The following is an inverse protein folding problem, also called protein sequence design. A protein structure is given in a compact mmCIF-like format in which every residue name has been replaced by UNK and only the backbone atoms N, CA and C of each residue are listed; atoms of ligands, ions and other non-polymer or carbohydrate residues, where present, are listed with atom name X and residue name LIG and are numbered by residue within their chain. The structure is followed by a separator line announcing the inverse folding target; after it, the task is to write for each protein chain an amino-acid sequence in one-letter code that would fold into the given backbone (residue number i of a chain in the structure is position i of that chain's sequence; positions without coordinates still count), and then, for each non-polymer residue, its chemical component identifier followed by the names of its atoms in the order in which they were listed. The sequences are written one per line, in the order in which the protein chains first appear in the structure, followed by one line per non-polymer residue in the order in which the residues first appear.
data_IF_538716296590
#
_entry.id   IF_538716296590
#
_cell.length_a   1.000
_cell.length_b   1.000
_cell.length_c   1.000
_cell.angle_alpha   90.00
_cell.angle_beta   90.00
_cell.angle_gamma   90.00
#
_symmetry.space_group_name_H-M   'P 1'
#
loop_
_entity.id
_entity.type
_entity.pdbx_description
1 polymer ?
#
# COMPACT_ATOMS: atom_id res chain seq x y z
N UNK A 1 21.56 1.87 11.95
CA UNK A 1 20.07 2.22 11.20
C UNK A 1 19.13 1.39 12.11
N UNK A 2 18.16 1.85 13.03
CA UNK A 2 17.34 1.50 13.96
C UNK A 2 16.15 0.73 12.60
N UNK A 3 15.95 -0.29 11.95
CA UNK A 3 15.06 -0.88 10.83
C UNK A 3 13.63 -0.51 11.73
N UNK A 4 12.81 -0.44 10.88
CA UNK A 4 11.39 0.22 11.27
C UNK A 4 10.66 -1.35 10.99
N UNK A 5 11.14 -1.91 11.76
CA UNK A 5 10.46 -3.26 12.05
C UNK A 5 8.31 -3.50 12.01
N UNK A 6 8.08 -2.12 11.59
CA UNK A 6 6.41 -2.64 11.24
C UNK A 6 6.82 -2.45 9.73
N UNK A 7 7.58 -3.41 8.96
CA UNK A 7 6.93 -3.62 7.29
C UNK A 7 6.12 -4.35 7.38
N UNK A 8 5.25 -4.00 5.92
CA UNK A 8 4.04 -4.16 5.43
C UNK A 8 4.27 -5.99 5.35
N UNK A 9 3.34 -6.82 6.19
CA UNK A 9 3.67 -8.18 6.24
C UNK A 9 3.85 -8.67 4.75
N UNK A 10 4.96 -10.17 5.07
CA UNK A 10 5.05 -10.65 3.56
C UNK A 10 4.39 -11.28 2.65
N UNK A 11 2.92 -11.71 3.69
CA UNK A 11 1.63 -11.74 2.58
C UNK A 11 0.82 -10.41 1.39
N UNK A 12 1.39 -9.18 2.10
CA UNK A 12 0.89 -7.51 1.69
C UNK A 12 2.01 -7.38 0.92
N UNK A 13 2.89 -7.64 1.00
CA UNK A 13 4.64 -6.94 -0.07
C UNK A 13 4.35 -8.67 -1.41
N UNK A 14 3.96 -9.52 -0.99
CA UNK A 14 3.86 -10.45 -1.78
C UNK A 14 2.75 -10.34 -3.12
N UNK A 15 1.58 -9.77 -2.26
CA UNK A 15 0.07 -9.09 -2.92
C UNK A 15 0.34 -8.30 -3.48
N UNK A 16 0.92 -7.43 -3.09
CA UNK A 16 1.33 -6.15 -3.93
C UNK A 16 2.10 -6.13 -4.93
N UNK A 17 3.00 -7.45 -5.11
CA UNK A 17 3.70 -7.95 -6.28
C UNK A 17 2.72 -8.32 -7.52
N UNK A 18 1.92 -9.08 -6.51
CA UNK A 18 0.95 -9.94 -7.51
C UNK A 18 0.06 -8.49 -8.04
N UNK A 19 -0.25 -7.52 -7.73
CA UNK A 19 -1.00 -6.63 -8.07
C UNK A 19 -0.48 -5.66 -9.22
N UNK A 20 1.10 -5.46 -9.15
CA UNK A 20 2.01 -4.98 -9.93
C UNK A 20 1.52 -5.76 -11.34
N UNK A 21 1.68 -6.98 -11.21
CA UNK A 21 1.96 -8.21 -12.12
C UNK A 21 0.90 -7.96 -13.01
N UNK A 22 -0.23 -7.69 -12.00
CA UNK A 22 -1.54 -8.08 -13.01
C UNK A 22 -1.61 -6.98 -14.25
N UNK A 23 -1.94 -7.24 -15.17
CA UNK A 23 -2.53 -6.37 -16.36
C UNK A 23 -3.60 -5.63 -16.03
N UNK A 24 -4.69 -6.62 -15.25
CA UNK A 24 -5.95 -6.24 -15.26
C UNK A 24 -5.82 -4.96 -13.54
N UNK A 25 -5.42 -4.77 -12.90
CA UNK A 25 -4.91 -3.89 -12.11
C UNK A 25 -5.02 -2.21 -12.68
N UNK A 26 -5.78 -1.58 -11.93
CA UNK A 26 -5.79 0.23 -12.81
C UNK A 26 -4.55 0.58 -12.37
N UNK A 27 -3.59 1.82 -12.81
CA UNK A 27 -2.78 2.37 -12.83
C UNK A 27 -2.67 3.07 -11.22
N UNK A 28 -4.01 3.28 -10.73
CA UNK A 28 -3.96 3.94 -9.10
C UNK A 28 -3.68 2.38 -8.14
N UNK A 29 -4.35 0.64 -8.59
CA UNK A 29 -4.01 0.04 -7.47
C UNK A 29 -2.22 -0.18 -7.70
N UNK A 30 -2.32 -0.48 -8.76
CA UNK A 30 -0.62 -0.04 -9.28
C UNK A 30 0.14 0.74 -8.02
N UNK A 31 -0.02 1.83 -8.85
CA UNK A 31 0.75 3.01 -7.36
C UNK A 31 0.95 2.68 -6.44
N UNK A 32 -0.52 1.91 -5.79
CA UNK A 32 -0.85 2.23 -4.46
C UNK A 32 -0.07 0.39 -3.71
N UNK A 33 0.27 -0.25 -4.45
CA UNK A 33 0.47 -1.61 -4.26
C UNK A 33 2.18 -1.17 -4.55
N UNK A 34 2.85 -0.37 -5.28
CA UNK A 34 4.19 0.04 -5.34
C UNK A 34 4.62 0.71 -4.12
N UNK A 35 3.38 1.96 -3.57
CA UNK A 35 4.20 2.60 -2.51
C UNK A 35 4.07 1.73 -1.27
N UNK A 36 2.97 0.09 -0.93
CA UNK A 36 3.49 -0.18 0.21
C UNK A 36 4.55 -0.68 0.23
N UNK A 37 5.39 -1.63 -1.39
CA UNK A 37 5.98 -2.34 -1.10
C UNK A 37 7.37 -1.29 -0.90
N UNK A 38 7.55 -0.15 -1.50
CA UNK A 38 8.68 0.73 -1.25
C UNK A 38 8.68 1.35 0.35
N UNK A 39 7.51 1.25 1.12
CA UNK A 39 7.57 1.29 2.45
C UNK A 39 7.78 0.23 3.21
N UNK A 40 7.56 -1.10 2.71
CA UNK A 40 8.12 -2.38 3.62
C UNK A 40 9.52 -2.39 3.21
N UNK A 41 10.05 -2.01 2.22
CA UNK A 41 11.55 -2.28 2.04
C UNK A 41 12.44 -1.58 2.25
N UNK A 42 12.15 -0.18 2.35
CA UNK A 42 12.98 1.75 2.46
C UNK A 42 12.49 2.09 3.79
N UNK A 43 11.37 2.40 4.28
CA UNK A 43 11.09 2.98 4.98
C UNK A 43 10.69 4.38 4.51
N UNK A 44 10.81 4.56 3.59
CA UNK A 44 10.12 5.51 2.61
C UNK A 44 8.98 5.96 2.92
N UNK A 45 8.23 7.11 3.60
CA UNK A 45 7.06 7.76 3.44
C UNK A 45 6.15 7.49 2.49
N UNK A 46 4.95 7.08 2.54
CA UNK A 46 3.61 7.30 1.31
C UNK A 46 3.42 8.88 1.18
N UNK A 47 3.68 9.67 -0.02
CA UNK A 47 2.73 10.68 -0.46
C UNK A 47 1.27 10.90 -0.04
N UNK A 48 1.04 12.37 -0.04
CA UNK A 48 0.00 12.65 0.59
C UNK A 48 -1.13 11.77 -0.58
N UNK A 49 -0.70 12.13 -2.13
CA UNK A 49 -1.27 11.77 -3.20
C UNK A 49 -1.84 10.47 -2.93
N UNK A 50 -0.93 9.46 -2.57
CA UNK A 50 -0.91 8.17 -2.37
C UNK A 50 -2.05 7.35 -0.98
N UNK A 51 -1.87 8.31 -0.24
CA UNK A 51 -3.07 7.90 0.98
C UNK A 51 -4.41 8.70 0.43
N UNK A 52 -4.82 9.57 -0.26
CA UNK A 52 -5.92 9.92 -0.43
C UNK A 52 -6.41 8.50 -1.81
N UNK A 53 -5.93 8.02 -2.03
CA UNK A 53 -6.23 7.40 -2.78
C UNK A 53 -6.49 5.88 -2.16
N UNK A 54 -5.35 5.58 -1.30
CA UNK A 54 -5.47 4.28 -0.53
C UNK A 54 -6.78 4.29 0.30
N UNK A 55 -7.21 5.52 0.92
CA UNK A 55 -8.48 5.93 1.77
C UNK A 55 -9.80 5.74 0.56
N UNK A 56 -9.35 6.18 -0.77
CA UNK A 56 -10.87 6.27 -1.60
C UNK A 56 -10.46 4.06 -1.99
N UNK A 57 -9.31 3.54 -2.30
CA UNK A 57 -9.73 2.62 -1.98
C UNK A 57 -10.18 2.01 -1.14
N UNK A 58 -10.46 1.85 0.21
CA UNK A 58 -10.52 1.31 1.57
C UNK A 58 -12.13 1.60 2.02
N UNK A 59 -12.25 3.37 0.79
CA UNK A 59 -13.67 3.58 0.85
C UNK A 59 -14.45 2.67 -0.44
N UNK A 60 -13.97 1.96 -1.04
CA UNK A 60 -14.25 1.25 -2.28
C UNK A 60 -14.69 -0.36 -1.65
N UNK A 61 -16.12 -0.20 -1.76
CA UNK A 61 -16.68 -1.54 -1.81
C UNK A 61 -16.52 -2.37 -3.05
N UNK A 62 -15.52 -2.09 -4.54
CA UNK A 62 -15.26 -2.86 -5.35
C UNK A 62 -14.01 -3.30 -5.21
N UNK A 63 -13.48 -2.89 -4.14
CA UNK A 63 -11.61 -2.68 -4.16
C UNK A 63 -12.34 -4.61 -3.57
N UNK A 64 -11.11 -5.76 -3.90
CA UNK A 64 -11.03 -6.97 -3.41
C UNK A 64 -10.47 -6.64 -1.90
N UNK A 65 -10.91 -7.28 -0.95
CA UNK A 65 -10.85 -7.63 0.16
C UNK A 65 -8.93 -7.31 0.62
N UNK A 66 -7.82 -8.05 -0.62
CA UNK A 66 -6.85 -7.55 -0.55
C UNK A 66 -6.52 -6.31 -1.10
N UNK A 67 -6.83 -5.53 -1.72
CA UNK A 67 -6.70 -4.08 -2.22
C UNK A 67 -6.61 -3.69 -0.95
N UNK A 68 -8.04 -3.73 0.01
CA UNK A 68 -8.13 -2.81 0.70
C UNK A 68 -7.50 -2.96 1.94
N UNK A 69 -6.62 -4.73 1.99
CA UNK A 69 -5.74 -4.71 2.93
C UNK A 69 -4.34 -3.95 2.78
N UNK A 70 -4.29 -4.04 1.46
CA UNK A 70 -2.82 -3.00 1.08
C UNK A 70 -2.90 -1.54 1.73
N UNK A 71 -4.07 -1.16 1.18
CA UNK A 71 -4.56 0.45 0.94
C UNK A 71 -4.47 0.95 2.87
N UNK A 72 -4.74 -0.15 3.33
CA UNK A 72 -5.01 -0.19 4.84
C UNK A 72 -3.26 -0.09 5.37
N UNK A 73 -2.65 -1.25 4.80
CA UNK A 73 -1.04 -1.19 5.67
C UNK A 73 -0.91 0.44 4.40
N UNK A 74 -0.32 0.40 3.57
CA UNK A 74 -0.40 2.07 3.49
C UNK A 74 -0.76 2.85 4.09
N UNK A 75 -2.21 3.06 4.92
CA UNK A 75 -2.47 4.19 5.83
C UNK A 75 -1.83 4.29 6.69
N UNK A 76 -2.44 2.91 7.34
CA UNK A 76 -1.58 2.24 8.69
C UNK A 76 0.27 2.74 8.87
N UNK A 77 0.82 2.46 8.00
CA UNK A 77 2.49 2.69 8.01
C UNK A 77 2.69 4.63 7.85
N UNK A 78 1.33 5.32 6.64
CA UNK A 78 1.71 6.32 6.97
C UNK A 78 1.49 7.17 8.27
N UNK A 79 3.25 8.07 8.07
CA UNK A 79 2.73 8.94 9.60
C UNK A 79 1.71 10.00 10.34
N UNK A 80 0.85 9.15 11.13
CA UNK A 80 0.01 9.60 12.02
C UNK A 80 0.49 11.04 12.60
N UNK A 81 1.32 11.58 12.62
CA UNK A 81 1.97 12.63 13.06
C UNK A 81 2.38 13.84 12.68
N UNK A 82 1.17 13.88 11.51
CA UNK A 82 1.55 14.91 10.43
C UNK A 82 0.10 16.06 10.97
#
# INVERSE_FOLDING_TARGET
MGSNTKQTSPSVASLAGKTLQSSSASQVQKQLAASALAQAHTGKQTGAAIEATASKALQSTSASATTQKLAGSVVSQSNRKR
#
